data_IF_123047792225
#
_entry.id   IF_123047792225
#
_cell.length_a   1.000
_cell.length_b   1.000
_cell.length_c   1.000
_cell.angle_alpha   90.00
_cell.angle_beta   90.00
_cell.angle_gamma   90.00
#
_symmetry.space_group_name_H-M   'P 1'
#
loop_
_entity.id
_entity.type
_entity.pdbx_description
1 polymer ?
#
# COMPACT_ATOMS: atom_id res chain seq x y z
N UNK A 1 -13.42 55.41 -50.20
CA UNK A 1 -12.30 54.88 -49.69
C UNK A 1 -11.84 54.86 -48.40
N UNK A 2 -11.15 53.77 -48.07
CA UNK A 2 -11.20 53.32 -46.29
C UNK A 2 -11.60 52.29 -45.55
N UNK A 3 -11.84 51.24 -46.25
CA UNK A 3 -11.95 49.89 -45.11
C UNK A 3 -11.49 49.98 -43.90
N UNK A 4 -12.19 49.66 -43.09
CA UNK A 4 -11.24 48.77 -41.66
C UNK A 4 -12.55 47.67 -41.31
N UNK A 5 -11.92 46.54 -40.91
CA UNK A 5 -12.73 45.51 -40.55
C UNK A 5 -13.15 45.00 -39.34
N UNK A 6 -14.16 44.92 -38.83
CA UNK A 6 -14.41 44.19 -37.62
C UNK A 6 -13.51 43.19 -37.49
N UNK A 7 -12.66 43.07 -36.50
CA UNK A 7 -12.38 41.69 -35.52
C UNK A 7 -12.86 41.33 -34.79
N UNK A 8 -13.99 40.28 -34.15
CA UNK A 8 -14.50 39.79 -33.37
C UNK A 8 -13.22 39.54 -32.36
N UNK A 9 -13.13 40.41 -30.75
CA UNK A 9 -12.60 39.31 -30.00
C UNK A 9 -12.97 38.24 -29.37
N UNK A 10 -12.09 36.97 -29.29
CA UNK A 10 -12.33 35.69 -28.19
C UNK A 10 -11.50 35.78 -27.38
N UNK A 11 -12.17 36.27 -26.50
CA UNK A 11 -10.99 36.09 -24.77
C UNK A 11 -11.24 34.90 -24.31
N UNK A 12 -10.05 34.35 -24.40
CA UNK A 12 -9.90 32.83 -23.45
C UNK A 12 -9.45 33.50 -22.31
N UNK A 13 -10.18 33.04 -21.18
CA UNK A 13 -9.15 33.94 -20.10
C UNK A 13 -8.39 32.39 -19.76
N UNK A 14 -6.96 32.79 -19.57
CA UNK A 14 -6.62 31.87 -18.84
C UNK A 14 -6.35 32.54 -16.94
N UNK A 15 -7.08 31.48 -16.17
CA UNK A 15 -6.72 31.90 -14.65
C UNK A 15 -5.26 31.06 -14.46
N UNK A 16 -4.51 32.03 -14.26
CA UNK A 16 -3.70 31.77 -13.46
C UNK A 16 -4.12 31.50 -11.76
N UNK A 17 -4.03 30.46 -11.42
CA UNK A 17 -4.46 30.15 -9.84
C UNK A 17 -2.34 29.35 -9.94
N UNK A 18 -1.60 30.42 -8.78
CA UNK A 18 -0.84 30.14 -8.06
C UNK A 18 -1.56 29.96 -6.62
N UNK A 19 -0.53 28.69 -6.41
CA UNK A 19 -0.88 28.21 -5.09
C UNK A 19 0.30 27.72 -4.77
N UNK A 20 0.97 28.43 -3.99
CA UNK A 20 2.05 27.93 -2.65
C UNK A 20 1.78 27.50 -2.22
N UNK A 21 2.29 26.17 -2.01
CA UNK A 21 1.75 25.10 -0.74
C UNK A 21 3.33 23.50 -1.15
N UNK A 22 4.32 23.38 -0.52
CA UNK A 22 5.58 22.49 -0.34
C UNK A 22 5.07 21.10 -0.65
N UNK A 23 3.88 20.92 -1.39
CA UNK A 23 4.13 19.28 -1.81
C UNK A 23 4.55 19.07 -2.75
N UNK A 24 5.80 18.05 -2.37
CA UNK A 24 6.06 17.40 -3.80
C UNK A 24 5.24 17.28 -4.59
N UNK A 25 4.90 17.79 -5.75
CA UNK A 25 3.83 16.85 -6.65
C UNK A 25 4.95 15.86 -7.19
N UNK A 26 3.99 14.37 -6.63
CA UNK A 26 4.71 13.04 -7.43
C UNK A 26 3.78 12.87 -8.22
N UNK A 27 3.86 12.89 -9.63
CA UNK A 27 3.55 12.49 -10.35
C UNK A 27 2.72 11.43 -10.39
N UNK A 28 1.96 10.42 -11.37
CA UNK A 28 1.58 9.28 -11.48
C UNK A 28 2.66 8.57 -11.73
N UNK A 29 2.52 7.25 -10.92
CA UNK A 29 3.36 6.18 -11.25
C UNK A 29 3.67 5.93 -12.62
N UNK A 30 4.67 5.95 -13.83
CA UNK A 30 4.60 6.21 -14.92
C UNK A 30 4.89 4.75 -15.08
N UNK A 31 4.80 4.16 -16.28
CA UNK A 31 5.06 2.69 -16.67
C UNK A 31 6.78 2.27 -17.34
N UNK A 32 6.96 1.43 -16.98
CA UNK A 32 8.17 0.98 -17.64
C UNK A 32 8.93 1.38 -18.69
N UNK A 33 9.61 2.31 -18.91
CA UNK A 33 10.21 2.63 -20.66
C UNK A 33 11.53 2.56 -20.62
N UNK A 34 11.79 1.97 -22.29
CA UNK A 34 12.90 2.07 -22.52
C UNK A 34 13.58 3.55 -22.50
N UNK A 35 14.60 3.53 -21.84
CA UNK A 35 15.92 4.95 -21.68
C UNK A 35 16.70 4.36 -22.71
N UNK A 36 16.89 5.58 -22.79
CA UNK A 36 18.45 6.01 -23.76
C UNK A 36 19.70 7.25 -23.31
N UNK A 37 20.63 6.09 -22.64
CA UNK A 37 22.24 7.37 -21.77
C UNK A 37 23.53 7.10 -22.62
N UNK A 38 23.78 7.99 -22.32
CA UNK A 38 25.81 8.20 -22.65
C UNK A 38 26.49 7.35 -21.85
N UNK A 39 26.89 6.48 -22.36
CA UNK A 39 27.77 5.51 -21.27
C UNK A 39 29.25 5.42 -21.70
N UNK A 40 30.36 5.12 -20.73
CA UNK A 40 31.52 5.00 -21.25
C UNK A 40 32.00 3.89 -20.89
N UNK A 41 32.39 2.87 -21.71
CA UNK A 41 32.84 1.59 -21.69
C UNK A 41 34.47 1.10 -21.85
N UNK A 42 34.58 0.69 -21.29
CA UNK A 42 36.73 0.46 -20.91
C UNK A 42 36.72 -1.49 -21.46
N UNK A 43 37.25 -1.33 -22.62
CA UNK A 43 37.16 -2.83 -23.14
C UNK A 43 39.07 -3.58 -22.51
N UNK A 44 38.70 -4.63 -22.03
CA UNK A 44 39.86 -5.57 -21.60
C UNK A 44 40.95 -5.03 -22.12
N UNK A 45 42.64 -4.97 -21.57
CA UNK A 45 43.18 -4.42 -22.05
C UNK A 45 44.28 -5.27 -22.50
N UNK A 46 43.71 -6.30 -22.54
CA UNK A 46 44.30 -7.08 -24.12
C UNK A 46 43.61 -7.54 -25.24
N UNK A 47 42.87 -6.58 -25.23
CA UNK A 47 41.85 -6.15 -26.38
C UNK A 47 42.84 -4.96 -27.53
N UNK A 48 43.63 -4.19 -26.60
CA UNK A 48 44.43 -2.77 -26.81
C UNK A 48 43.57 -1.89 -27.49
N UNK A 49 42.31 -1.45 -27.69
CA UNK A 49 41.28 -1.05 -28.14
C UNK A 49 41.42 0.59 -27.21
N UNK A 50 40.58 1.36 -27.73
CA UNK A 50 40.51 2.58 -26.87
C UNK A 50 39.09 2.76 -25.93
N UNK A 51 38.87 3.22 -24.71
CA UNK A 51 37.35 3.43 -24.18
C UNK A 51 36.23 3.55 -25.26
N UNK A 52 35.01 3.21 -25.52
CA UNK A 52 34.25 3.21 -26.11
C UNK A 52 33.02 4.28 -25.52
N UNK A 53 32.78 5.56 -26.12
CA UNK A 53 31.58 6.58 -25.91
C UNK A 53 30.48 5.80 -26.33
N UNK A 54 29.41 5.40 -26.12
CA UNK A 54 28.17 5.05 -26.80
C UNK A 54 27.01 5.53 -26.17
N UNK A 55 26.22 4.85 -26.37
CA UNK A 55 24.49 5.22 -26.14
C UNK A 55 24.17 3.86 -25.82
N UNK A 56 23.53 3.61 -24.71
CA UNK A 56 23.19 2.40 -24.13
C UNK A 56 21.81 2.43 -24.06
N UNK A 57 21.05 1.50 -24.59
CA UNK A 57 19.25 1.49 -24.28
C UNK A 57 18.96 0.22 -22.88
N UNK A 58 18.21 0.91 -22.28
CA UNK A 58 17.95 -0.12 -20.80
C UNK A 58 16.27 0.05 -20.70
N UNK A 59 15.86 -1.11 -20.19
CA UNK A 59 14.55 -1.20 -19.42
C UNK A 59 14.89 -1.50 -17.83
N UNK A 60 14.48 -0.79 -16.86
CA UNK A 60 13.71 -1.42 -15.57
C UNK A 60 12.48 -2.09 -15.54
N UNK A 61 12.19 -2.97 -15.01
CA UNK A 61 10.50 -3.12 -14.73
C UNK A 61 11.00 -4.08 -13.15
N UNK A 62 9.44 -3.96 -12.14
CA UNK A 62 9.46 -4.66 -10.91
C UNK A 62 8.67 -5.07 -11.16
N UNK A 63 8.70 -6.78 -10.05
CA UNK A 63 7.40 -7.19 -9.83
C UNK A 63 6.45 -6.66 -8.87
N UNK A 64 6.35 -5.71 -8.41
CA UNK A 64 5.58 -5.14 -7.37
C UNK A 64 5.47 -3.58 -7.63
N UNK A 65 4.54 -3.18 -8.44
CA UNK A 65 4.84 -1.55 -9.03
C UNK A 65 4.07 -0.01 -7.93
N UNK A 66 3.65 -0.89 -7.23
CA UNK A 66 2.48 -0.26 -5.59
C UNK A 66 2.78 -1.37 -4.55
N UNK A 67 4.04 -1.57 -3.47
CA UNK A 67 4.55 -1.82 -2.62
C UNK A 67 4.12 -1.53 -1.27
N UNK A 68 4.28 -1.45 -0.40
CA UNK A 68 4.02 -1.34 1.10
C UNK A 68 5.77 -0.94 1.96
N UNK A 69 5.89 0.03 2.32
CA UNK A 69 6.89 0.10 3.53
C UNK A 69 7.44 -1.37 4.15
N UNK A 70 8.29 -1.99 4.10
CA UNK A 70 8.46 -3.29 4.18
C UNK A 70 8.63 -4.34 3.38
N UNK A 71 8.46 -4.05 2.34
CA UNK A 71 7.85 -5.33 1.16
C UNK A 71 9.44 -5.44 0.61
N UNK A 72 9.79 -6.09 0.14
CA UNK A 72 11.27 -6.27 -0.81
C UNK A 72 10.71 -6.65 -2.25
N UNK A 73 11.05 -5.92 -3.20
CA UNK A 73 10.82 -5.51 -4.53
C UNK A 73 11.68 -6.08 -5.26
N UNK A 74 11.81 -6.93 -6.34
CA UNK A 74 12.56 -7.77 -6.77
C UNK A 74 12.45 -6.68 -8.57
N UNK A 75 13.22 -5.79 -8.80
CA UNK A 75 14.42 -5.43 -9.67
C UNK A 75 14.55 -6.45 -11.27
N UNK A 76 14.62 -6.05 -12.48
CA UNK A 76 15.04 -6.32 -13.54
C UNK A 76 15.47 -5.39 -14.07
N UNK A 77 16.84 -5.32 -14.46
CA UNK A 77 17.31 -4.07 -15.23
C UNK A 77 18.38 -4.93 -16.43
N UNK A 78 17.29 -4.78 -17.72
CA UNK A 78 17.35 -5.27 -18.87
C UNK A 78 17.85 -4.00 -20.05
N UNK A 79 19.84 -4.18 -20.62
CA UNK A 79 20.54 -3.62 -21.13
C UNK A 79 19.79 -4.17 -22.72
N UNK A 80 19.06 -3.66 -23.03
CA UNK A 80 18.57 -3.76 -24.07
C UNK A 80 19.33 -3.70 -25.67
N UNK A 81 19.81 -2.73 -25.46
CA UNK A 81 21.03 -2.82 -26.60
C UNK A 81 22.19 -1.83 -25.37
N UNK A 82 23.20 -2.46 -25.49
CA UNK A 82 24.65 -2.06 -24.60
C UNK A 82 25.72 -0.94 -26.07
N UNK A 83 26.64 -0.09 -25.25
CA UNK A 83 26.99 0.21 -26.16
C UNK A 83 28.47 0.36 -26.37
N UNK A 84 29.06 -1.10 -25.73
CA UNK A 84 30.05 -1.64 -25.84
C UNK A 84 29.62 -2.59 -27.12
N UNK A 85 30.75 -3.32 -28.05
CA UNK A 85 30.68 -5.05 -28.77
C UNK A 85 31.90 -5.67 -28.86
N UNK A 86 31.79 -7.05 -28.81
CA UNK A 86 32.44 -7.56 -28.93
C UNK A 86 33.73 -7.30 -29.35
N UNK A 87 35.06 -7.20 -28.19
CA UNK A 87 36.12 -6.24 -28.44
C UNK A 87 37.91 -7.05 -29.38
N UNK A 88 36.98 -8.28 -30.08
CA UNK A 88 38.03 -8.78 -30.50
C UNK A 88 37.70 -9.56 -32.11
N UNK A 89 38.48 -9.47 -32.91
CA UNK A 89 38.03 -10.37 -34.21
C UNK A 89 37.61 -11.93 -33.96
N UNK A 90 37.48 -12.62 -32.76
CA UNK A 90 37.18 -13.81 -32.25
C UNK A 90 36.02 -14.12 -31.98
N UNK A 91 35.03 -14.83 -32.30
CA UNK A 91 33.88 -15.11 -31.90
C UNK A 91 33.74 -15.87 -30.20
N UNK A 92 32.89 -15.02 -29.51
CA UNK A 92 32.84 -15.22 -28.23
C UNK A 92 32.05 -16.79 -28.07
N UNK A 93 32.51 -17.67 -27.37
CA UNK A 93 31.05 -18.60 -27.22
C UNK A 93 30.03 -18.51 -26.49
N UNK A 94 28.86 -19.25 -26.60
CA UNK A 94 27.81 -19.18 -25.25
C UNK A 94 28.53 -19.62 -23.97
N UNK A 95 27.53 -19.13 -23.37
CA UNK A 95 27.68 -19.26 -22.18
C UNK A 95 28.90 -18.59 -20.55
N UNK A 96 29.24 -17.49 -21.38
CA UNK A 96 30.76 -17.00 -20.73
C UNK A 96 30.43 -15.98 -20.40
N UNK A 97 29.29 -14.80 -20.48
CA UNK A 97 29.07 -13.76 -19.97
C UNK A 97 27.78 -13.57 -18.69
N UNK A 98 28.67 -12.97 -17.35
CA UNK A 98 27.51 -12.54 -16.24
C UNK A 98 27.77 -11.56 -16.08
N UNK A 99 26.91 -10.44 -16.63
CA UNK A 99 26.45 -9.29 -16.53
C UNK A 99 26.07 -9.08 -14.90
N UNK A 100 26.60 -7.88 -14.53
CA UNK A 100 26.29 -6.64 -13.22
C UNK A 100 26.18 -5.82 -13.74
N UNK A 101 25.05 -4.92 -12.50
CA UNK A 101 25.61 -3.63 -12.69
C UNK A 101 24.27 -2.58 -11.54
N UNK A 102 24.21 -1.87 -11.25
CA UNK A 102 23.63 -1.29 -10.64
C UNK A 102 21.99 -0.37 -10.89
N UNK A 103 21.31 -0.38 -10.22
CA UNK A 103 19.89 0.55 -10.39
C UNK A 103 19.74 1.44 -9.20
N UNK A 104 20.04 3.13 -10.03
CA UNK A 104 19.96 4.15 -8.69
C UNK A 104 18.33 4.16 -8.55
N UNK A 105 18.24 4.76 -7.32
CA UNK A 105 16.67 4.78 -6.54
C UNK A 105 17.08 6.52 -6.16
N UNK A 106 15.93 6.91 -6.64
CA UNK A 106 15.36 8.67 -6.18
C UNK A 106 14.49 9.06 -5.52
N UNK A 107 13.82 9.77 -5.28
CA UNK A 107 12.40 10.22 -4.91
C UNK A 107 12.43 10.02 -3.57
N UNK A 108 11.11 9.60 -2.80
CA UNK A 108 11.17 9.14 -1.41
C UNK A 108 12.16 8.23 -0.70
N UNK A 109 12.84 7.17 -1.54
CA UNK A 109 13.72 6.42 -1.39
C UNK A 109 14.83 6.86 -2.51
N UNK A 110 16.09 6.60 -1.41
CA UNK A 110 17.59 7.22 -2.27
C UNK A 110 18.53 5.36 -1.82
N UNK A 111 19.12 5.35 -2.90
CA UNK A 111 20.14 4.48 -2.93
C UNK A 111 20.90 3.99 -4.12
N UNK A 112 21.58 2.65 -4.01
CA UNK A 112 21.82 1.65 -5.17
C UNK A 112 21.58 0.33 -4.93
N UNK A 113 21.08 0.11 -5.94
CA UNK A 113 20.61 -2.05 -6.17
C UNK A 113 21.31 -2.46 -7.18
N UNK A 114 22.30 -3.61 -6.50
CA UNK A 114 23.01 -3.95 -7.21
C UNK A 114 22.42 -5.13 -8.03
N UNK A 115 22.39 -5.48 -9.39
CA UNK A 115 21.57 -6.35 -10.03
C UNK A 115 23.19 -7.50 -10.66
N UNK A 116 22.83 -8.62 -10.60
CA UNK A 116 23.45 -9.68 -11.54
C UNK A 116 22.18 -10.05 -11.78
N UNK A 117 23.34 -10.91 -13.48
CA UNK A 117 22.35 -11.37 -14.32
C UNK A 117 23.12 -12.64 -14.21
N UNK A 118 22.38 -14.33 -15.11
CA UNK A 118 23.33 -15.16 -14.84
C UNK A 118 24.15 -15.56 -16.09
N UNK A 119 25.18 -16.40 -15.93
CA UNK A 119 26.16 -16.86 -16.88
C UNK A 119 25.94 -16.89 -18.17
N UNK A 120 25.38 -16.24 -19.12
CA UNK A 120 24.27 -17.38 -20.34
C UNK A 120 24.57 -15.78 -21.31
N UNK A 121 24.82 -16.45 -22.52
CA UNK A 121 24.73 -15.66 -24.03
C UNK A 121 24.70 -16.27 -24.86
N UNK A 122 23.88 -16.26 -26.00
CA UNK A 122 24.64 -16.41 -27.37
C UNK A 122 26.04 -16.37 -27.85
N UNK A 123 26.16 -16.97 -28.61
CA UNK A 123 27.79 -17.05 -29.52
C UNK A 123 27.23 -15.13 -29.98
N UNK A 124 28.48 -15.02 -29.64
CA UNK A 124 28.77 -13.20 -30.43
C UNK A 124 30.32 -13.85 -31.48
N UNK A 125 29.81 -12.68 -32.49
CA UNK A 125 30.69 -13.09 -33.56
C UNK A 125 31.41 -12.10 -33.28
N UNK A 126 32.88 -12.09 -34.26
CA UNK A 126 33.98 -11.08 -33.55
C UNK A 126 33.31 -9.72 -34.12
N UNK A 127 34.02 -8.73 -33.21
CA UNK A 127 33.49 -7.58 -33.69
C UNK A 127 31.75 -6.87 -33.35
N UNK A 128 30.88 -7.84 -33.27
CA UNK A 128 29.59 -7.94 -33.50
C UNK A 128 29.30 -6.81 -32.05
N UNK A 129 28.19 -6.38 -32.19
CA UNK A 129 27.36 -6.30 -30.66
C UNK A 129 27.30 -7.35 -29.88
N UNK A 130 26.98 -6.84 -28.53
CA UNK A 130 26.74 -7.54 -27.74
C UNK A 130 25.24 -7.83 -27.74
N UNK A 131 24.54 -8.74 -27.33
CA UNK A 131 23.26 -9.23 -27.58
C UNK A 131 22.88 -8.41 -26.25
N UNK A 132 21.21 -8.40 -25.99
CA UNK A 132 20.34 -8.31 -25.11
C UNK A 132 20.54 -9.20 -23.29
N UNK A 133 20.79 -8.87 -22.46
CA UNK A 133 20.99 -9.42 -21.25
C UNK A 133 20.35 -8.72 -20.44
N UNK A 134 19.80 -9.36 -19.06
CA UNK A 134 19.04 -8.90 -17.96
C UNK A 134 19.87 -9.58 -16.67
N UNK A 135 19.41 -8.47 -15.78
CA UNK A 135 20.44 -8.49 -14.75
C UNK A 135 19.15 -8.33 -12.99
N UNK A 136 18.94 -8.91 -12.06
CA UNK A 136 18.14 -8.96 -11.37
C UNK A 136 18.84 -8.76 -9.80
N UNK A 137 18.10 -8.00 -9.09
CA UNK A 137 18.69 -7.40 -7.77
C UNK A 137 17.39 -7.41 -6.83
N UNK A 138 17.56 -7.07 -5.62
CA UNK A 138 16.80 -6.76 -4.88
C UNK A 138 16.57 -5.52 -3.62
N UNK A 139 15.72 -4.46 -3.35
CA UNK A 139 15.78 -4.08 -2.50
C UNK A 139 14.25 -3.83 -1.10
N UNK A 140 14.47 -3.44 -0.12
CA UNK A 140 13.59 -3.21 0.75
C UNK A 140 13.31 -1.44 0.49
N UNK A 141 12.02 -1.30 0.74
CA UNK A 141 11.12 -0.54 0.92
C UNK A 141 11.02 0.00 2.17
N UNK A 142 11.39 1.44 2.11
CA UNK A 142 12.04 1.81 3.59
C UNK A 142 11.01 3.15 3.73
N UNK A 143 10.14 3.43 2.57
CA UNK A 143 9.94 5.04 2.83
C UNK A 143 8.79 5.24 1.70
N UNK A 144 7.73 5.22 2.38
CA UNK A 144 6.55 5.82 1.63
C UNK A 144 6.49 6.86 0.63
N UNK A 145 5.80 6.86 -0.44
CA UNK A 145 5.59 7.75 -2.05
C UNK A 145 6.32 6.99 -2.97
N UNK A 146 6.63 8.14 -3.97
CA UNK A 146 7.50 7.50 -5.34
C UNK A 146 8.78 7.47 -5.37
N UNK A 147 9.30 6.25 -6.03
CA UNK A 147 10.51 6.34 -5.47
C UNK A 147 10.92 6.19 -7.16
N UNK A 148 11.49 6.51 -7.88
CA UNK A 148 12.01 6.42 -9.56
C UNK A 148 13.52 5.19 -9.39
N UNK A 149 13.22 4.30 -10.47
CA UNK A 149 14.55 3.89 -10.35
C UNK A 149 15.10 4.48 -12.41
N UNK A 150 16.53 4.54 -11.73
CA UNK A 150 17.38 4.50 -13.10
C UNK A 150 18.14 3.78 -13.61
N UNK A 151 18.79 3.38 -14.42
CA UNK A 151 19.99 2.93 -15.11
C UNK A 151 21.57 3.25 -14.36
N UNK A 152 22.02 2.59 -13.66
CA UNK A 152 23.23 2.56 -13.25
C UNK A 152 23.82 1.98 -13.85
N UNK A 153 25.83 2.47 -13.85
CA UNK A 153 26.70 1.47 -14.34
C UNK A 153 26.62 0.21 -14.56
N UNK A 154 26.94 -0.60 -15.42
CA UNK A 154 27.45 -2.16 -15.36
C UNK A 154 28.55 -2.63 -16.10
N UNK A 155 28.48 -3.79 -15.84
CA UNK A 155 29.92 -4.54 -16.36
C UNK A 155 29.36 -5.91 -16.88
N UNK A 156 30.20 -6.32 -18.04
CA UNK A 156 29.91 -7.21 -18.61
C UNK A 156 30.58 -8.19 -18.35
N UNK A 157 31.40 -9.28 -17.75
CA UNK A 157 31.87 -9.84 -17.11
C UNK A 157 32.09 -11.25 -18.41
N UNK A 158 33.41 -11.55 -18.99
CA UNK A 158 33.53 -12.90 -20.03
C UNK A 158 34.60 -13.58 -19.08
N UNK A 159 33.96 -15.00 -19.32
CA UNK A 159 34.95 -15.94 -18.22
C UNK A 159 34.65 -17.25 -18.79
N UNK A 160 35.96 -17.38 -19.91
CA UNK A 160 36.07 -18.43 -20.75
C UNK A 160 37.14 -18.75 -20.92
N UNK A 161 38.62 -18.25 -21.81
CA UNK A 161 40.00 -18.22 -21.34
C UNK A 161 40.80 -17.43 -20.17
N UNK A 162 40.11 -16.37 -20.50
CA UNK A 162 40.90 -15.38 -19.61
C UNK A 162 39.33 -14.68 -18.82
N UNK A 163 39.42 -14.31 -17.68
CA UNK A 163 38.74 -13.51 -16.90
C UNK A 163 39.06 -11.70 -17.29
N UNK A 164 37.45 -11.21 -18.46
CA UNK A 164 37.60 -10.14 -18.71
C UNK A 164 36.40 -9.23 -18.33
N UNK A 165 36.72 -8.07 -17.75
CA UNK A 165 35.54 -7.23 -17.53
C UNK A 165 35.73 -6.27 -18.53
N UNK A 166 34.28 -5.59 -18.72
CA UNK A 166 34.47 -4.27 -19.79
C UNK A 166 33.29 -3.63 -18.64
N UNK A 167 33.71 -2.65 -18.10
CA UNK A 167 32.75 -1.79 -17.41
C UNK A 167 32.78 -0.90 -17.93
N UNK A 168 31.17 -0.07 -17.60
CA UNK A 168 30.56 0.61 -18.45
C UNK A 168 29.87 1.90 -17.39
N UNK A 169 29.91 2.28 -17.29
CA UNK A 169 29.88 3.91 -16.49
C UNK A 169 28.98 4.67 -17.10
N UNK A 170 27.66 5.03 -16.62
CA UNK A 170 27.19 6.32 -16.86
C UNK A 170 27.57 7.93 -16.98
N UNK A 171 28.05 8.20 -18.22
CA UNK A 171 28.62 9.72 -18.52
C UNK A 171 28.15 10.75 -17.98
N UNK A 172 26.77 11.05 -17.92
CA UNK A 172 25.69 12.05 -17.12
C UNK A 172 24.70 11.47 -15.64
N UNK A 173 25.06 10.69 -14.81
CA UNK A 173 24.90 10.27 -13.58
C UNK A 173 24.15 11.27 -13.22
N UNK A 174 22.45 10.96 -12.75
CA UNK A 174 21.72 9.71 -12.83
C UNK A 174 21.23 9.54 -14.20
N UNK A 175 21.05 8.23 -14.91
CA UNK A 175 20.62 8.63 -16.30
C UNK A 175 19.08 8.58 -16.13
N UNK A 176 18.29 8.78 -17.04
CA UNK A 176 17.09 8.66 -17.20
C UNK A 176 15.96 7.92 -16.30
N UNK A 177 15.37 8.13 -16.05
CA UNK A 177 14.07 7.06 -15.21
C UNK A 177 13.41 6.48 -16.19
N UNK A 178 13.83 4.85 -15.92
CA UNK A 178 13.16 4.23 -16.78
C UNK A 178 11.56 3.68 -16.16
N UNK A 179 11.54 3.62 -14.58
CA UNK A 179 10.30 2.96 -14.21
C UNK A 179 10.01 3.77 -13.11
N UNK A 180 8.99 3.83 -12.62
CA UNK A 180 8.60 4.50 -11.00
C UNK A 180 7.10 4.31 -10.52
N UNK A 181 8.01 3.71 -9.36
CA UNK A 181 7.01 3.13 -8.35
C UNK A 181 6.58 3.61 -6.78
N UNK A 182 5.23 3.71 -6.70
CA UNK A 182 4.37 4.40 -5.32
C UNK A 182 4.10 3.26 -4.15
N UNK A 183 5.10 3.38 -3.26
CA UNK A 183 4.98 3.07 -1.92
C UNK A 183 3.79 3.11 -1.18
N UNK A 184 3.48 2.81 -0.53
CA UNK A 184 2.27 3.09 0.05
C UNK A 184 2.58 2.88 1.61
N UNK A 185 2.39 3.38 3.03
CA UNK A 185 3.07 3.36 4.46
C UNK A 185 2.24 1.23 4.64
N UNK A 186 3.44 1.00 5.54
CA UNK A 186 3.44 0.00 6.18
C UNK A 186 1.75 0.15 7.25
N UNK A 187 0.95 -1.27 7.22
CA UNK A 187 -0.35 -0.90 8.16
C UNK A 187 0.17 -2.13 8.94
N UNK A 188 1.25 -1.41 9.76
CA UNK A 188 1.07 -2.43 11.04
C UNK A 188 -0.42 -2.20 11.63
N UNK A 189 -1.42 -3.12 12.30
CA UNK A 189 -2.25 -3.28 13.36
C UNK A 189 -2.07 -2.51 14.77
N UNK A 190 -3.00 -0.89 14.69
CA UNK A 190 -2.94 -0.34 16.08
C UNK A 190 -3.50 -1.00 16.86
N UNK A 191 -3.01 -1.69 17.98
CA UNK A 191 -2.87 -2.36 18.93
C UNK A 191 -3.83 -1.59 20.13
N UNK A 192 -3.56 0.19 19.81
CA UNK A 192 -3.86 0.77 21.08
C UNK A 192 -5.23 0.51 21.67
N UNK A 193 -5.54 0.63 23.03
CA UNK A 193 -6.94 0.76 23.43
C UNK A 193 -6.91 1.52 24.87
N UNK A 194 -8.06 2.21 24.59
CA UNK A 194 -8.57 2.73 25.82
C UNK A 194 -9.75 2.76 26.46
N UNK A 195 -9.93 2.28 27.69
CA UNK A 195 -11.20 2.46 28.78
C UNK A 195 -11.19 3.63 29.49
N UNK A 196 -12.73 3.76 29.83
CA UNK A 196 -12.78 4.64 30.74
C UNK A 196 -13.32 4.07 32.45
N UNK A 197 -12.94 5.16 32.91
CA UNK A 197 -13.62 4.72 34.70
C UNK A 197 -14.91 4.77 34.81
N UNK A 198 -15.40 6.26 33.93
CA UNK A 198 -17.06 6.35 33.62
C UNK A 198 -17.56 6.49 32.37
N UNK A 199 -18.81 6.16 32.06
CA UNK A 199 -19.05 6.58 30.17
C UNK A 199 -19.53 8.07 30.80
N UNK A 200 -20.09 8.55 31.59
CA UNK A 200 -20.65 10.00 31.78
C UNK A 200 -20.25 11.00 33.06
N UNK A 201 -20.34 12.29 32.95
CA UNK A 201 -20.51 13.08 34.13
C UNK A 201 -20.43 14.64 33.73
N UNK A 202 -21.00 15.02 34.88
CA UNK A 202 -20.99 16.92 34.96
C UNK A 202 -19.79 17.23 34.14
N UNK A 203 -19.92 18.45 33.53
CA UNK A 203 -19.22 19.47 33.34
C UNK A 203 -18.25 19.46 34.17
N UNK A 204 -17.06 19.78 34.24
CA UNK A 204 -15.80 19.77 35.26
C UNK A 204 -16.04 18.59 36.13
N UNK A 205 -16.01 17.32 35.44
CA UNK A 205 -16.05 16.07 36.37
C UNK A 205 -14.64 15.51 36.13
N UNK A 206 -13.58 14.98 36.38
CA UNK A 206 -12.61 14.35 36.08
C UNK A 206 -12.90 12.84 35.99
N UNK A 207 -12.67 12.52 34.39
CA UNK A 207 -12.51 10.54 33.82
C UNK A 207 -11.57 9.48 34.02
N UNK A 208 -11.06 9.01 34.92
CA UNK A 208 -9.95 7.82 34.70
C UNK A 208 -9.64 7.80 33.19
N UNK A 209 -8.82 7.55 32.52
CA UNK A 209 -8.41 7.09 31.17
C UNK A 209 -7.03 6.11 31.19
N UNK A 210 -7.56 4.92 31.15
CA UNK A 210 -7.07 3.53 31.15
C UNK A 210 -6.26 3.71 29.61
N UNK A 211 -4.95 3.40 29.29
CA UNK A 211 -4.46 3.14 27.78
C UNK A 211 -3.82 1.62 27.84
N UNK A 212 -3.64 0.84 27.32
CA UNK A 212 -2.83 -0.15 27.16
C UNK A 212 -2.10 -0.14 25.40
N UNK A 213 -0.61 -0.69 25.69
CA UNK A 213 -0.26 -0.85 24.00
C UNK A 213 0.53 0.22 23.18
N UNK A 214 0.65 1.27 24.14
CA UNK A 214 0.87 2.63 23.53
C UNK A 214 2.86 2.39 23.65
N UNK A 215 3.63 3.23 23.69
CA UNK A 215 5.63 2.90 22.81
C UNK A 215 5.90 3.15 24.46
N UNK A 216 6.31 2.42 25.12
CA UNK A 216 7.17 2.50 26.50
C UNK A 216 7.84 3.61 26.82
N UNK A 217 7.52 4.16 27.43
CA UNK A 217 8.00 5.74 27.55
C UNK A 217 7.15 7.03 27.21
N UNK A 218 6.45 6.82 26.34
CA UNK A 218 6.15 8.14 25.36
C UNK A 218 5.15 8.30 26.33
N UNK A 219 5.02 10.39 25.72
CA UNK A 219 3.84 10.93 26.14
C UNK A 219 2.61 10.63 25.38
N UNK A 220 1.65 10.81 26.09
CA UNK A 220 -0.04 10.03 25.77
C UNK A 220 -0.80 11.36 25.83
N UNK A 221 -1.35 12.28 24.75
CA UNK A 221 -1.97 13.24 24.75
C UNK A 221 -3.20 12.47 25.00
N UNK A 222 -4.36 12.78 25.82
CA UNK A 222 -5.73 12.59 26.33
C UNK A 222 -6.45 13.68 26.24
N UNK A 223 -7.55 13.48 25.11
CA UNK A 223 -8.20 14.13 24.41
C UNK A 223 -10.22 14.36 24.38
N UNK A 224 -11.16 15.42 24.87
CA UNK A 224 -12.09 15.61 24.29
C UNK A 224 -12.52 14.84 22.27
N UNK A 225 -13.67 14.06 22.72
CA UNK A 225 -14.18 14.79 21.49
C UNK A 225 -15.34 14.94 21.05
N UNK A 226 -15.94 16.09 20.02
CA UNK A 226 -17.21 16.72 19.74
C UNK A 226 -17.36 15.43 18.02
N UNK A 227 -17.93 14.71 18.05
CA UNK A 227 -17.91 13.59 16.96
C UNK A 227 -16.11 13.85 16.25
N UNK A 228 -16.01 14.46 14.93
CA UNK A 228 -14.47 14.51 14.71
C UNK A 228 -13.67 15.63 15.01
N UNK A 229 -13.99 16.79 16.15
CA UNK A 229 -13.66 17.77 15.93
C UNK A 229 -12.94 17.50 17.71
N UNK A 230 -11.50 17.69 18.23
CA UNK A 230 -10.94 17.46 19.36
C UNK A 230 -11.55 18.58 20.28
N UNK A 231 -12.47 18.72 20.87
CA UNK A 231 -12.43 20.07 21.99
C UNK A 231 -11.74 20.61 22.56
N UNK A 232 -11.45 21.47 23.66
CA UNK A 232 -10.36 22.01 24.74
C UNK A 232 -10.01 21.60 25.60
N UNK A 233 -10.94 20.17 25.82
CA UNK A 233 -10.43 19.65 26.83
C UNK A 233 -9.11 18.48 26.90
N UNK A 234 -7.96 18.66 27.40
CA UNK A 234 -6.50 17.82 27.28
C UNK A 234 -6.13 18.00 28.41
N UNK A 235 -5.54 16.67 28.31
CA UNK A 235 -4.24 16.57 29.57
C UNK A 235 -3.77 15.62 28.94
N UNK A 236 -1.87 15.31 29.38
CA UNK A 236 -1.11 14.27 29.25
C UNK A 236 -0.60 13.08 30.31
N UNK A 237 -0.04 12.26 30.07
CA UNK A 237 0.13 11.21 30.63
C UNK A 237 1.06 10.44 29.87
N UNK A 238 2.39 10.24 31.35
CA UNK A 238 3.19 8.88 30.58
C UNK A 238 3.13 7.55 30.18
N UNK A 239 2.95 6.81 29.26
CA UNK A 239 3.01 5.04 29.41
C UNK A 239 4.01 4.67 30.01
N UNK A 240 3.53 3.62 30.84
CA UNK A 240 4.53 2.92 31.47
C UNK A 240 5.59 1.96 30.38
N UNK A 241 6.72 0.96 31.33
CA UNK A 241 7.84 0.28 30.64
C UNK A 241 7.12 -0.79 29.93
N UNK A 242 5.47 -1.08 30.43
CA UNK A 242 4.67 -1.84 29.48
C UNK A 242 4.14 -1.42 27.94
N UNK A 243 4.09 0.18 28.11
CA UNK A 243 3.01 0.77 26.94
C UNK A 243 2.04 0.83 27.91
N UNK A 244 1.40 0.87 28.94
CA UNK A 244 0.55 0.93 29.56
C UNK A 244 0.30 2.33 30.66
N UNK A 245 -0.95 2.89 30.89
CA UNK A 245 -0.82 4.36 31.62
C UNK A 245 -2.95 4.44 32.16
N UNK A 246 -2.46 5.13 33.75
CA UNK A 246 -3.81 5.61 33.97
C UNK A 246 -3.61 7.18 34.16
N UNK A 247 -4.39 7.96 33.42
CA UNK A 247 -4.26 9.34 32.87
C UNK A 247 -5.97 9.95 34.31
N UNK A 248 -6.03 11.03 33.61
CA UNK A 248 -7.15 11.52 34.48
C UNK A 248 -7.50 13.03 33.32
N UNK A 249 -8.28 12.69 32.75
CA UNK A 249 -9.42 14.02 32.06
C UNK A 249 -10.11 14.42 32.74
N UNK A 250 -10.24 15.95 32.80
CA UNK A 250 -11.10 17.07 32.92
C UNK A 250 -11.95 17.27 31.74
N UNK A 251 -13.93 16.85 31.93
CA UNK A 251 -14.29 17.51 30.57
C UNK A 251 -15.30 18.57 31.26
N UNK A 252 -15.10 19.60 30.41
CA UNK A 252 -15.83 20.47 30.55
C UNK A 252 -17.08 21.04 29.29
N UNK A 253 -16.38 20.94 28.21
CA UNK A 253 -17.11 20.62 27.54
C UNK A 253 -18.50 19.72 26.60
N UNK A 254 -19.71 20.16 27.01
CA UNK A 254 -20.64 19.72 26.71
C UNK A 254 -21.07 18.62 25.80
N UNK A 255 -20.29 19.53 24.78
CA UNK A 255 -20.71 18.42 23.68
C UNK A 255 -19.79 16.93 23.20
N UNK A 256 -18.34 17.03 23.90
CA UNK A 256 -18.16 15.65 24.23
C UNK A 256 -19.03 14.42 24.23
N UNK A 257 -18.41 13.94 23.24
CA UNK A 257 -19.29 12.47 23.25
C UNK A 257 -18.33 11.30 22.64
N UNK A 258 -16.85 11.69 23.28
CA UNK A 258 -15.94 10.76 23.51
C UNK A 258 -14.82 11.14 23.60
N UNK A 259 -13.95 10.14 24.61
CA UNK A 259 -12.27 10.49 24.65
C UNK A 259 -11.56 9.90 23.95
N UNK A 260 -10.27 10.33 23.33
CA UNK A 260 -9.16 9.93 22.66
C UNK A 260 -7.82 9.54 23.26
N UNK A 261 -7.44 8.60 23.47
CA UNK A 261 -6.31 9.03 23.90
C UNK A 261 -4.88 8.99 22.85
N UNK A 262 -3.71 9.91 22.18
CA UNK A 262 -2.48 9.40 21.09
C UNK A 262 -1.08 10.05 21.66
N UNK A 263 -0.32 9.41 20.71
CA UNK A 263 1.01 9.83 20.52
C UNK A 263 1.50 10.76 19.35
N UNK A 264 2.47 11.81 19.75
CA UNK A 264 2.45 12.22 19.16
C UNK A 264 1.83 13.84 19.14
N UNK A 265 2.23 14.76 18.09
CA UNK A 265 1.80 16.12 18.23
C UNK A 265 -0.01 16.42 18.10
N UNK A 266 -0.44 15.21 17.06
CA UNK A 266 -1.74 15.30 16.64
C UNK A 266 -2.11 13.67 16.53
N UNK A 267 -3.62 14.07 16.50
CA UNK A 267 -4.49 12.64 16.43
C UNK A 267 -3.95 11.74 14.92
N UNK A 268 -3.68 10.25 15.07
CA UNK A 268 -3.79 9.42 13.68
C UNK A 268 -4.50 8.62 14.06
N UNK A 269 -5.20 7.71 13.61
CA UNK A 269 -5.53 6.17 13.51
C UNK A 269 -4.46 5.14 13.94
N UNK A 270 -2.89 5.85 13.85
CA UNK A 270 -1.81 5.15 13.49
C UNK A 270 -1.19 4.77 15.24
N UNK A 271 -1.66 6.28 15.70
CA UNK A 271 -0.65 6.43 16.92
C UNK A 271 -2.10 6.65 17.97
N UNK A 272 -3.16 6.13 17.93
CA UNK A 272 -4.24 7.14 18.75
C UNK A 272 -4.95 6.09 19.11
N UNK A 273 -5.75 5.90 20.03
CA UNK A 273 -6.63 4.95 20.50
C UNK A 273 -8.14 5.85 21.30
N UNK A 274 -8.98 4.77 20.70
CA UNK A 274 -10.69 5.28 21.18
C UNK A 274 -11.28 6.34 19.37
N UNK A 275 -12.28 6.26 19.30
CA UNK A 275 -12.50 7.26 20.45
C UNK A 275 -13.71 6.14 21.56
N UNK A 276 -13.42 5.88 23.17
CA UNK A 276 -14.09 5.63 23.98
C UNK A 276 -15.41 6.45 24.71
N UNK A 277 -16.76 6.30 24.22
CA UNK A 277 -17.66 7.21 24.26
C UNK A 277 -17.97 7.19 26.31
N UNK A 278 -18.38 8.91 26.16
CA UNK A 278 -18.34 9.61 27.24
C UNK A 278 -19.05 10.60 26.85
N UNK A 279 -20.36 11.07 27.61
CA UNK A 279 -21.54 11.21 27.82
C UNK A 279 -21.64 12.79 28.90
N UNK A 280 -21.56 13.46 28.43
CA UNK A 280 -21.73 15.07 29.38
C UNK A 280 -22.86 15.18 30.24
N UNK A 281 -23.07 14.73 31.29
CA UNK A 281 -24.64 15.43 31.48
C UNK A 281 -24.85 17.09 31.29
N UNK A 282 -26.20 17.18 30.67
CA UNK A 282 -26.32 18.67 30.91
C UNK A 282 -27.15 18.70 32.52
N UNK A 283 -26.37 19.73 33.64
CA UNK A 283 -27.08 19.96 34.68
C UNK A 283 -27.39 21.72 34.23
N UNK A 284 -27.87 21.99 33.11
CA UNK A 284 -28.34 23.42 33.22
C UNK A 284 -29.75 23.45 33.70
N UNK A 285 -29.59 24.86 34.69
CA UNK A 285 -30.90 24.34 35.06
C UNK A 285 -32.26 25.21 34.80
N UNK A 286 -33.36 24.86 35.54
CA UNK A 286 -34.48 25.04 34.27
C UNK A 286 -35.13 26.62 35.03
N UNK A 287 -35.65 27.24 34.35
CA UNK A 287 -36.27 28.72 34.28
C UNK A 287 -37.58 28.15 35.25
N UNK A 288 -38.16 29.03 35.53
CA UNK A 288 -39.49 28.85 36.33
C UNK A 288 -40.62 28.48 35.62
N UNK A 289 -41.70 27.81 35.78
CA UNK A 289 -42.50 27.38 34.94
C UNK A 289 -42.14 26.76 33.36
N UNK A 290 -41.08 25.98 33.16
CA UNK A 290 -40.66 25.10 32.18
C UNK A 290 -40.42 23.65 32.93
N UNK A 291 -40.28 22.64 32.21
CA UNK A 291 -39.97 21.20 31.96
C UNK A 291 -38.72 21.82 31.19
N UNK A 292 -37.69 20.36 31.68
CA UNK A 292 -36.84 19.90 30.84
C UNK A 292 -36.65 18.21 30.43
N UNK A 293 -37.12 18.13 29.15
CA UNK A 293 -37.23 17.06 28.56
C UNK A 293 -36.21 16.73 27.66
N UNK A 294 -35.27 15.31 28.22
CA UNK A 294 -34.12 15.32 27.63
C UNK A 294 -34.08 13.65 27.23
N UNK A 295 -33.66 12.89 26.29
CA UNK A 295 -33.04 11.96 26.00
C UNK A 295 -31.74 11.09 25.69
N UNK A 296 -31.22 10.42 25.99
CA UNK A 296 -29.74 9.63 25.91
C UNK A 296 -29.58 8.91 24.70
N UNK A 297 -28.75 9.10 23.95
CA UNK A 297 -28.41 7.95 22.88
C UNK A 297 -27.50 7.58 23.09
N UNK A 298 -26.96 6.20 23.33
CA UNK A 298 -25.62 5.83 23.49
C UNK A 298 -25.40 4.86 22.38
N UNK A 299 -23.72 4.95 22.27
CA UNK A 299 -23.23 4.81 21.19
C UNK A 299 -23.11 2.94 21.50
N UNK A 300 -23.25 2.06 20.15
CA UNK A 300 -23.15 0.93 19.73
C UNK A 300 -21.45 0.37 19.68
N UNK A 301 -21.45 -0.33 19.08
CA UNK A 301 -20.02 -1.08 18.52
C UNK A 301 -20.32 -1.13 17.09
N UNK A 302 -18.67 -1.56 16.87
CA UNK A 302 -18.36 -2.03 15.32
C UNK A 302 -18.88 -3.36 15.47
N UNK A 303 -19.37 -4.25 14.36
CA UNK A 303 -19.89 -5.31 14.47
C UNK A 303 -19.87 -5.95 12.86
N UNK A 304 -19.43 -7.42 13.34
CA UNK A 304 -20.21 -8.31 12.01
C UNK A 304 -20.95 -9.20 12.25
N UNK A 305 -21.75 -10.11 11.30
CA UNK A 305 -21.91 -11.43 11.58
C UNK A 305 -22.11 -12.11 9.82
N UNK A 306 -22.18 -13.46 9.67
CA UNK A 306 -22.14 -14.06 8.54
C UNK A 306 -23.09 -14.75 8.54
N UNK A 307 -24.03 -15.25 7.46
CA UNK A 307 -25.32 -15.82 6.97
C UNK A 307 -24.85 -17.30 7.18
N UNK A 308 -23.42 -17.79 6.98
CA UNK A 308 -23.01 -19.27 7.16
C UNK A 308 -21.72 -19.28 7.64
N UNK A 309 -21.17 -20.54 7.48
CA UNK A 309 -20.22 -21.00 8.17
C UNK A 309 -19.42 -21.99 6.76
N UNK A 310 -20.48 -22.45 5.37
CA UNK A 310 -20.02 -23.43 4.33
C UNK A 310 -19.91 -22.57 3.46
N UNK A 311 -19.16 -22.52 2.33
CA UNK A 311 -19.41 -22.27 1.09
C UNK A 311 -18.90 -23.51 0.13
N UNK A 312 -19.97 -23.36 -0.78
CA UNK A 312 -19.57 -24.74 -1.45
C UNK A 312 -19.37 -24.27 -3.34
N UNK A 313 -18.32 -24.45 -3.92
CA UNK A 313 -17.90 -24.10 -4.92
C UNK A 313 -18.29 -25.11 -6.00
N UNK A 314 -18.23 -24.67 -7.13
CA UNK A 314 -18.81 -26.16 -8.55
C UNK A 314 -17.69 -26.74 -8.37
N UNK A 315 -18.38 -27.45 -9.36
CA UNK A 315 -17.11 -29.03 -10.04
C UNK A 315 -16.28 -28.64 -10.57
N UNK A 316 -15.15 -29.13 -10.68
CA UNK A 316 -14.01 -28.95 -11.99
C UNK A 316 -13.58 -30.81 -12.70
N UNK A 317 -13.97 -30.81 -13.94
CA UNK A 317 -13.35 -31.65 -14.43
C UNK A 317 -12.03 -32.38 -14.24
N UNK A 318 -11.25 -33.36 -13.97
CA UNK A 318 -10.15 -33.72 -13.99
C UNK A 318 -10.16 -33.62 -16.03
N UNK A 319 -8.71 -33.41 -15.87
CA UNK A 319 -7.60 -33.11 -16.87
C UNK A 319 -8.56 -31.74 -17.98
N UNK A 320 -9.27 -31.06 -17.42
CA UNK A 320 -9.37 -29.73 -17.78
C UNK A 320 -9.22 -28.36 -16.81
N UNK A 321 -9.19 -28.83 -15.54
CA UNK A 321 -8.86 -27.16 -14.84
C UNK A 321 -9.75 -26.05 -14.99
N UNK A 322 -9.59 -25.30 -14.12
CA UNK A 322 -10.36 -24.14 -14.59
C UNK A 322 -10.85 -23.62 -13.27
N UNK A 323 -11.53 -22.76 -13.41
CA UNK A 323 -12.49 -22.21 -12.63
C UNK A 323 -13.68 -22.72 -11.80
N UNK A 324 -13.39 -22.74 -10.33
CA UNK A 324 -14.61 -23.50 -9.50
C UNK A 324 -14.80 -21.92 -9.30
N UNK A 325 -16.47 -21.73 -9.66
CA UNK A 325 -16.89 -20.23 -9.22
C UNK A 325 -18.21 -20.76 -7.68
N UNK A 326 -18.14 -20.33 -7.25
CA UNK A 326 -19.16 -19.90 -6.30
C UNK A 326 -19.63 -18.71 -5.57
N UNK A 327 -20.97 -18.29 -4.55
CA UNK A 327 -21.22 -17.42 -3.60
C UNK A 327 -20.58 -17.02 -2.42
N UNK A 328 -20.24 -16.22 -2.08
CA UNK A 328 -19.81 -16.18 -0.22
C UNK A 328 -21.03 -15.92 0.41
N UNK A 329 -20.93 -16.33 1.33
CA UNK A 329 -22.16 -16.12 2.61
C UNK A 329 -21.67 -14.82 3.07
N UNK A 330 -23.46 -13.90 2.67
CA UNK A 330 -23.46 -12.75 3.22
C UNK A 330 -23.02 -12.26 4.71
N UNK A 331 -21.92 -11.47 4.56
CA UNK A 331 -21.74 -10.51 5.56
C UNK A 331 -22.59 -9.30 6.11
N UNK A 332 -22.90 -9.08 7.40
CA UNK A 332 -23.90 -7.75 7.91
C UNK A 332 -22.72 -7.42 8.55
N UNK A 333 -22.27 -6.01 8.05
CA UNK A 333 -21.94 -5.54 9.12
C UNK A 333 -22.33 -4.11 9.49
N UNK A 334 -22.63 -3.99 11.09
CA UNK A 334 -22.81 -2.95 11.67
C UNK A 334 -22.12 -1.76 12.31
N UNK A 335 -22.02 -0.78 11.97
CA UNK A 335 -21.13 0.69 13.02
C UNK A 335 -21.94 1.55 13.43
N UNK A 336 -22.27 1.34 14.90
CA UNK A 336 -22.83 2.42 16.14
C UNK A 336 -21.98 2.76 16.65
N UNK A 337 -20.66 2.78 16.71
CA UNK A 337 -19.81 3.59 16.79
C UNK A 337 -20.06 5.47 17.14
N UNK A 338 -20.54 5.89 15.74
CA UNK A 338 -20.97 7.40 15.92
C UNK A 338 -19.83 8.18 15.63
N UNK A 339 -18.81 8.07 15.30
CA UNK A 339 -17.12 8.49 15.74
C UNK A 339 -16.65 9.24 14.00
N UNK A 340 -15.87 8.98 13.62
CA UNK A 340 -15.07 9.35 12.55
C UNK A 340 -14.80 8.20 11.77
N UNK A 341 -13.93 7.79 12.63
CA UNK A 341 -13.31 6.31 11.68
C UNK A 341 -14.50 5.23 11.36
N UNK A 342 -13.58 5.19 9.92
CA UNK A 342 -14.34 4.26 8.88
C UNK A 342 -14.20 2.69 9.64
N UNK A 343 -14.67 1.70 8.82
CA UNK A 343 -14.10 0.44 9.01
C UNK A 343 -13.63 -0.29 7.42
N UNK A 344 -12.77 -1.18 8.00
CA UNK A 344 -12.28 -2.24 6.52
C UNK A 344 -12.58 -3.59 7.30
N UNK A 345 -13.37 -4.63 6.31
CA UNK A 345 -13.27 -6.13 6.53
C UNK A 345 -12.50 -6.39 5.53
N UNK A 346 -11.53 -7.58 5.21
CA UNK A 346 -10.56 -8.08 4.69
C UNK A 346 -10.64 -9.61 5.00
N UNK A 347 -10.59 -10.02 4.11
CA UNK A 347 -10.19 -11.46 4.07
C UNK A 347 -8.91 -12.38 3.61
N UNK A 348 -8.50 -13.27 4.45
CA UNK A 348 -7.08 -14.29 3.90
C UNK A 348 -8.05 -16.19 3.66
N UNK A 349 -7.13 -16.34 3.09
CA UNK A 349 -7.41 -17.93 2.61
C UNK A 349 -6.22 -19.07 2.68
N UNK A 350 -6.37 -20.11 3.42
CA UNK A 350 -5.48 -21.31 3.50
C UNK A 350 -5.31 -21.61 2.06
N UNK A 351 -4.30 -22.58 2.09
CA UNK A 351 -4.26 -23.21 1.27
C UNK A 351 -5.37 -24.77 1.12
N UNK A 352 -6.11 -24.80 -0.34
CA UNK A 352 -7.08 -25.99 -0.08
C UNK A 352 -5.78 -27.53 -0.33
N UNK A 353 -6.36 -27.77 0.57
CA UNK A 353 -5.84 -29.21 0.89
C UNK A 353 -6.78 -30.75 0.57
N UNK A 354 -6.94 -30.94 -0.17
CA UNK A 354 -7.06 -32.57 -0.91
C UNK A 354 -6.22 -33.85 -0.47
N UNK A 355 -7.07 -34.92 -1.34
CA UNK A 355 -6.39 -36.17 -1.21
C UNK A 355 -5.13 -36.32 -2.35
N UNK A 356 -3.92 -35.95 -1.59
CA UNK A 356 -2.70 -36.58 -2.50
C UNK A 356 -2.35 -34.97 -2.70
N UNK A 357 -3.04 -33.86 -2.56
CA UNK A 357 -2.52 -32.80 -3.39
C UNK A 357 -2.82 -31.39 -2.66
N UNK A 358 -2.10 -29.84 -2.87
CA UNK A 358 -2.93 -28.86 -2.59
C UNK A 358 -3.35 -28.20 -3.66
N UNK A 359 -3.74 -27.49 -3.33
CA UNK A 359 -3.82 -25.98 -4.22
C UNK A 359 -3.85 -24.66 -4.03
N UNK A 360 -3.01 -24.10 -4.26
CA UNK A 360 -2.28 -22.89 -3.27
C UNK A 360 -3.14 -21.52 -2.81
N UNK A 361 -3.22 -20.99 -1.83
CA UNK A 361 -3.98 -20.35 -1.40
C UNK A 361 -4.38 -18.85 -2.71
N UNK A 362 -3.18 -18.61 -3.17
CA UNK A 362 -2.91 -17.48 -4.26
C UNK A 362 -4.15 -18.30 -5.63
N UNK A 363 -4.31 -19.41 -6.02
CA UNK A 363 -5.54 -19.26 -6.52
C UNK A 363 -7.19 -18.93 -6.40
N UNK A 364 -7.60 -18.93 -5.19
CA UNK A 364 -8.55 -17.89 -4.59
C UNK A 364 -8.52 -16.78 -4.89
N UNK A 365 -9.61 -16.41 -6.11
CA UNK A 365 -9.61 -14.84 -6.67
C UNK A 365 -11.51 -14.48 -5.84
N UNK A 366 -11.76 -13.60 -5.84
CA UNK A 366 -13.08 -13.00 -5.46
C UNK A 366 -13.59 -11.86 -5.93
N UNK A 367 -14.56 -11.19 -6.18
CA UNK A 367 -15.50 -9.97 -6.97
C UNK A 367 -16.39 -9.83 -6.09
N UNK A 368 -15.84 -8.74 -5.06
CA UNK A 368 -16.97 -7.40 -3.84
C UNK A 368 -17.82 -6.89 -4.30
N UNK A 369 -19.05 -7.36 -3.56
CA UNK A 369 -20.15 -6.23 -3.68
C UNK A 369 -20.54 -5.74 -2.25
N UNK A 370 -20.35 -4.40 -2.21
CA UNK A 370 -21.21 -4.15 -0.92
C UNK A 370 -22.40 -2.85 -1.05
N UNK A 371 -23.25 -2.85 -0.35
CA UNK A 371 -24.64 -2.12 -0.15
C UNK A 371 -24.63 -1.56 1.06
N UNK A 372 -25.45 -0.40 0.97
CA UNK A 372 -25.35 0.55 1.95
C UNK A 372 -27.45 0.71 2.54
N UNK A 373 -27.69 0.23 3.84
CA UNK A 373 -28.79 0.40 4.43
C UNK A 373 -29.44 1.90 4.07
N UNK A 374 -30.43 2.58 3.30
CA UNK A 374 -30.60 3.77 3.42
C UNK A 374 -31.05 4.21 5.19
N UNK A 375 -30.50 5.47 5.28
CA UNK A 375 -30.24 6.12 6.23
C UNK A 375 -29.10 5.93 6.86
N UNK A 376 -27.84 5.18 6.92
CA UNK A 376 -26.97 4.97 7.25
C UNK A 376 -25.58 6.40 6.69
N UNK A 377 -25.01 6.64 7.63
CA UNK A 377 -24.55 7.90 7.04
C UNK A 377 -23.15 7.87 6.37
N UNK A 378 -22.31 6.62 6.88
CA UNK A 378 -21.46 5.81 5.63
C UNK A 378 -21.64 5.48 4.48
N UNK A 379 -21.12 4.95 3.61
CA UNK A 379 -21.33 4.82 2.36
C UNK A 379 -20.14 3.60 2.22
N UNK A 380 -21.02 2.06 1.93
CA UNK A 380 -19.79 1.31 1.70
C UNK A 380 -19.15 0.99 0.26
N UNK A 381 -18.18 0.73 0.55
CA UNK A 381 -17.36 0.33 -0.86
C UNK A 381 -17.03 -0.83 -1.14
N UNK A 382 -17.02 -1.36 -1.94
CA UNK A 382 -16.50 -2.54 -2.14
C UNK A 382 -14.80 -2.91 -2.63
N UNK A 383 -14.12 -4.09 -2.10
CA UNK A 383 -12.76 -3.75 -2.64
C UNK A 383 -12.50 -4.55 -4.18
N UNK A 384 -11.33 -4.57 -4.77
CA UNK A 384 -11.18 -4.64 -5.86
C UNK A 384 -10.96 -6.24 -5.90
N UNK A 385 -11.42 -6.74 -7.24
CA UNK A 385 -11.54 -7.43 -7.85
C UNK A 385 -10.16 -8.24 -7.80
N UNK A 386 -10.25 -9.32 -7.11
CA UNK A 386 -8.83 -10.55 -7.67
C UNK A 386 -8.63 -11.48 -6.71
N UNK A 387 -6.79 -11.74 -6.65
CA UNK A 387 -6.26 -12.72 -5.60
C UNK A 387 -6.77 -12.33 -4.25
N UNK A 388 -7.44 -13.67 -3.28
CA UNK A 388 -7.37 -13.50 -1.72
C UNK A 388 -5.74 -13.43 -1.26
N UNK A 389 -5.72 -14.53 -1.50
CA UNK A 389 -4.18 -15.43 -1.43
C UNK A 389 -4.13 -15.14 0.18
N UNK A 390 -2.69 -15.97 0.74
CA UNK A 390 -2.57 -15.98 2.23
C UNK A 390 -2.22 -14.30 2.64
N UNK A 391 -1.76 -13.33 1.86
CA UNK A 391 -1.79 -12.16 2.34
C UNK A 391 -3.03 -11.34 2.73
N UNK A 392 -4.31 -12.11 2.09
CA UNK A 392 -5.13 -11.31 1.79
C UNK A 392 -5.49 -9.80 1.26
N UNK A 393 -6.94 -9.70 1.24
CA UNK A 393 -7.66 -8.55 0.30
C UNK A 393 -8.30 -7.76 1.21
N UNK A 394 -8.95 -7.17 0.62
CA UNK A 394 -9.86 -5.99 1.31
C UNK A 394 -11.39 -6.86 0.44
N UNK A 395 -12.30 -6.94 1.12
CA UNK A 395 -13.47 -7.25 0.64
C UNK A 395 -14.41 -6.33 0.50
N UNK A 396 -14.40 -5.46 1.90
CA UNK A 396 -15.21 -3.89 1.73
C UNK A 396 -14.95 -2.79 2.44
N UNK A 397 -15.07 -1.39 2.66
CA UNK A 397 -14.90 -0.99 3.58
C UNK A 397 -15.67 0.32 3.66
N UNK A 398 -16.06 1.17 4.77
CA UNK A 398 -16.32 2.43 4.60
C UNK A 398 -15.16 3.48 4.96
N UNK A 399 -14.70 4.64 4.12
CA UNK A 399 -13.40 5.50 4.37
C UNK A 399 -14.00 6.30 5.53
N UNK A 400 -13.17 7.16 6.44
CA UNK A 400 -13.54 7.85 7.49
C UNK A 400 -14.40 9.12 6.80
N UNK A 401 -14.59 9.55 7.72
CA UNK A 401 -15.43 10.61 7.78
C UNK A 401 -15.97 11.76 9.34
N UNK A 402 -16.68 12.67 8.41
CA UNK A 402 -17.22 14.12 9.50
C UNK A 402 -18.41 13.06 10.42
N UNK A 403 -18.97 12.25 10.29
CA UNK A 403 -19.45 11.09 10.99
C UNK A 403 -19.73 9.93 10.04
N UNK A 404 -18.93 8.86 10.82
CA UNK A 404 -19.40 7.48 10.81
C UNK A 404 -20.43 6.37 11.09
N UNK A 405 -21.10 5.54 10.54
CA UNK A 405 -21.49 4.56 10.93
C UNK A 405 -23.09 3.69 9.93
N UNK A 406 -23.65 3.37 10.53
CA UNK A 406 -25.26 2.38 9.81
C UNK A 406 -24.62 1.25 9.68
N UNK A 407 -25.61 0.59 8.69
CA UNK A 407 -25.27 -1.09 8.44
C UNK A 407 -25.34 -1.36 6.80
N UNK A 408 -24.88 -2.42 6.89
CA UNK A 408 -24.19 -2.62 5.36
C UNK A 408 -23.94 -4.48 5.16
N UNK A 409 -24.65 -4.35 3.86
CA UNK A 409 -24.45 -6.11 3.61
C UNK A 409 -22.94 -5.86 2.41
N UNK A 410 -22.49 -7.01 2.68
CA UNK A 410 -20.96 -7.70 2.01
C UNK A 410 -21.51 -8.87 0.85
N UNK A 411 -20.82 -8.55 0.27
CA UNK A 411 -21.20 -10.19 -0.61
C UNK A 411 -19.70 -10.18 -1.74
N UNK A 412 -19.75 -11.23 -2.11
CA UNK A 412 -18.81 -11.85 -3.10
C UNK A 412 -18.81 -12.65 -4.12
N UNK A 413 -18.76 -12.77 -5.15
CA UNK A 413 -18.58 -14.08 -6.35
C UNK A 413 -16.91 -14.76 -5.71
N UNK A 414 -16.91 -15.60 -5.89
CA UNK A 414 -15.83 -16.91 -5.70
C UNK A 414 -15.23 -17.37 -6.91
N UNK A 415 -14.08 -17.67 -7.02
CA UNK A 415 -13.97 -18.49 -8.16
C UNK A 415 -12.07 -18.39 -7.42
N UNK A 416 -12.05 -20.50 -7.63
CA UNK A 416 -11.01 -20.78 -7.45
C UNK A 416 -10.00 -21.39 -8.42
N UNK A 417 -9.04 -21.11 -9.23
CA UNK A 417 -8.49 -21.71 -10.30
C UNK A 417 -7.70 -23.35 -9.68
N UNK A 418 -8.41 -24.63 -10.48
CA UNK A 418 -8.22 -25.48 -10.20
C UNK A 418 -7.27 -26.15 -11.23
N UNK A 419 -5.99 -26.58 -10.85
CA UNK A 419 -5.00 -27.21 -12.01
C UNK A 419 -5.28 -28.38 -12.80
N UNK A 420 -5.51 -28.31 -13.96
CA UNK A 420 -5.79 -29.36 -14.67
C UNK A 420 -5.90 -31.67 -14.04
N UNK A 421 -4.69 -31.19 -13.43
CA UNK A 421 -4.18 -32.97 -13.36
C UNK A 421 -4.52 -33.11 -11.87
N UNK A 422 -5.55 -31.49 -10.67
CA UNK A 422 -5.20 -32.16 -9.06
C UNK A 422 -5.80 -33.56 -8.98
N UNK A 423 -5.58 -34.20 -8.15
CA UNK A 423 -6.44 -35.46 -7.87
C UNK A 423 -7.75 -35.19 -7.61
N UNK A 424 -8.58 -36.46 -8.04
CA UNK A 424 -10.26 -36.13 -8.02
C UNK A 424 -10.32 -36.37 -6.08
N UNK A 425 -11.14 -35.35 -5.75
CA UNK A 425 -11.34 -35.55 -4.33
C UNK A 425 -12.28 -34.04 -3.48
N UNK A 426 -12.27 -34.05 -2.40
CA UNK A 426 -12.86 -33.07 -2.20
C UNK A 426 -11.18 -32.08 -1.47
N UNK A 427 -11.49 -30.93 -1.91
CA UNK A 427 -10.09 -30.00 -1.39
C UNK A 427 -10.94 -28.76 -0.64
N UNK A 428 -10.15 -28.63 0.57
CA UNK A 428 -10.90 -27.32 1.54
C UNK A 428 -9.81 -26.64 1.76
N UNK A 429 -10.22 -25.38 1.97
CA UNK A 429 -9.40 -24.03 2.28
C UNK A 429 -10.46 -23.38 3.87
N UNK A 430 -9.67 -22.31 4.44
CA UNK A 430 -10.57 -21.79 5.44
C UNK A 430 -9.81 -20.22 5.04
N UNK A 431 -11.28 -19.72 4.74
CA UNK A 431 -11.48 -18.30 4.47
C UNK A 431 -11.43 -17.55 6.06
N UNK A 432 -10.60 -17.04 6.55
CA UNK A 432 -10.32 -15.86 7.73
C UNK A 432 -11.20 -14.44 7.37
N UNK A 433 -12.21 -14.03 7.87
CA UNK A 433 -12.88 -12.56 7.53
C UNK A 433 -12.20 -11.92 8.74
N UNK A 434 -11.48 -10.48 8.72
CA UNK A 434 -11.56 -9.73 10.06
C UNK A 434 -12.30 -8.06 9.64
N UNK A 435 -12.77 -8.29 10.75
CA UNK A 435 -13.35 -6.39 10.52
C UNK A 435 -12.38 -5.51 11.83
N UNK A 436 -12.30 -4.29 10.97
CA UNK A 436 -11.72 -3.56 11.96
C UNK A 436 -11.86 -1.63 11.77
#
# INVERSE_FOLDING_TARGET
MRNRRRRLASLLGAAALAVTAGGALAGPAEAAGNVDFATHCIPPAVAGIPPIDGTTTALITVDKAAPKVGDTVTVTYTVVKPAASNPTAISLPADIMTPSGKVTLGGAQTGDVTVVGPKKNDPVAGNAPFPSFSMTGTFTVTTAGAITLSPGDYNIHTSYILELDTPCTVISPPAPVSETITASPATQPNTRAITLGSASGNPGDSVTVNGSHFTPGATVTLAGRSGSSQTADTATVTADTAGAFSGSLVVNDKTTTGVVAYEGASWSDQSGAGPAAYTVIDNTPVPDNAQKISTTVKAGTLSMAQAGDTVSLGAVDYGKGGASGGDLNTVSVKDFRGGVAGWSLTGKVTDFTGPGAKIDAGALSWTPACTTKAGSPSTCQAGSSGTVGAAGATLASAPDGTVTGGEFTVDAKLSLNVPAFTPPGTYSGVLTLTLS
#
